data_IF_753606479368
#
_entry.id   IF_753606479368
#
_cell.length_a   1.000
_cell.length_b   1.000
_cell.length_c   1.000
_cell.angle_alpha   90.00
_cell.angle_beta   90.00
_cell.angle_gamma   90.00
#
_symmetry.space_group_name_H-M   'P 1'
#
loop_
_entity.id
_entity.type
_entity.pdbx_description
1 polymer ?
#
# COMPACT_ATOMS: atom_id res chain seq x y z
N UNK A 1 -1.18 3.77 -17.89
CA UNK A 1 -1.29 5.43 -17.49
C UNK A 1 -0.50 6.15 -16.74
N UNK A 2 0.71 5.85 -16.55
CA UNK A 2 1.89 6.81 -15.96
C UNK A 2 2.78 7.21 -16.94
N UNK A 3 2.90 6.38 -18.17
CA UNK A 3 4.07 6.50 -19.59
C UNK A 3 2.99 8.02 -20.63
N UNK A 4 1.19 7.64 -20.44
CA UNK A 4 0.57 8.09 -20.90
C UNK A 4 0.40 9.43 -20.70
N UNK A 5 0.72 9.86 -19.46
CA UNK A 5 0.20 10.66 -18.85
C UNK A 5 1.52 11.55 -18.18
N UNK A 6 2.49 11.07 -17.55
CA UNK A 6 3.39 11.52 -16.96
C UNK A 6 2.83 11.77 -15.31
N UNK A 7 1.59 11.00 -15.24
CA UNK A 7 1.52 10.93 -13.48
C UNK A 7 2.84 10.91 -12.58
N UNK A 8 2.54 11.34 -11.58
CA UNK A 8 4.15 11.25 -10.28
C UNK A 8 3.12 10.54 -9.45
N UNK A 9 3.12 8.90 -8.72
CA UNK A 9 2.74 8.92 -7.65
C UNK A 9 2.64 9.41 -6.36
N UNK A 10 1.85 9.40 -5.03
CA UNK A 10 2.48 9.93 -3.44
C UNK A 10 3.69 9.45 -3.13
N UNK A 11 4.30 8.08 -3.55
CA UNK A 11 5.29 7.46 -3.12
C UNK A 11 6.88 8.45 -3.75
N UNK A 12 6.51 8.76 -5.05
CA UNK A 12 7.71 9.45 -5.41
C UNK A 12 7.32 11.35 -5.41
N UNK A 13 6.48 11.49 -4.49
CA UNK A 13 6.84 13.06 -3.73
C UNK A 13 7.06 12.87 -2.17
N UNK A 14 8.08 14.02 -1.97
CA UNK A 14 8.62 14.16 -0.49
C UNK A 14 7.01 14.64 -0.01
N UNK A 15 6.65 14.42 1.89
CA UNK A 15 5.97 14.26 2.12
C UNK A 15 5.58 16.03 2.37
N UNK A 16 4.25 16.34 2.60
CA UNK A 16 4.65 17.89 2.77
C UNK A 16 4.26 18.11 4.29
N UNK A 17 4.59 18.71 4.73
CA UNK A 17 4.55 18.88 6.56
C UNK A 17 3.27 19.09 6.99
N UNK A 18 2.65 20.20 6.36
CA UNK A 18 1.24 20.45 6.80
C UNK A 18 0.01 19.53 6.66
N UNK A 19 0.89 19.02 5.99
CA UNK A 19 -0.23 17.29 5.62
C UNK A 19 0.14 16.46 6.10
N UNK A 20 1.21 16.50 7.03
CA UNK A 20 1.37 15.19 8.22
C UNK A 20 0.84 15.63 9.19
N UNK A 21 1.40 16.87 9.78
CA UNK A 21 0.69 17.65 10.60
C UNK A 21 -0.50 17.65 11.13
N UNK A 22 -1.64 18.24 10.06
CA UNK A 22 -3.20 17.70 10.25
C UNK A 22 -3.32 16.37 10.46
N UNK A 23 -2.27 15.13 10.19
CA UNK A 23 -3.32 13.57 10.29
C UNK A 23 -2.51 13.59 11.88
N UNK A 24 -1.98 14.28 12.64
CA UNK A 24 -1.40 13.91 13.42
C UNK A 24 -2.17 14.47 15.09
N UNK A 25 -2.16 13.63 15.85
CA UNK A 25 -2.63 14.35 17.20
C UNK A 25 -2.55 15.85 17.32
N UNK A 26 -3.01 17.17 18.37
CA UNK A 26 -2.96 17.47 18.26
C UNK A 26 -1.47 18.04 19.80
N UNK A 27 -0.77 18.83 19.47
CA UNK A 27 0.63 18.53 20.19
C UNK A 27 1.75 17.67 20.03
N UNK A 28 1.27 17.07 18.81
CA UNK A 28 2.25 16.20 18.39
C UNK A 28 4.09 16.90 17.84
N UNK A 29 5.19 16.89 17.91
CA UNK A 29 6.04 17.45 17.31
C UNK A 29 6.34 17.16 16.16
N UNK A 30 6.81 18.12 15.04
CA UNK A 30 6.98 17.80 13.92
C UNK A 30 8.48 16.60 13.93
N UNK A 31 8.00 15.77 12.62
CA UNK A 31 8.94 15.44 12.16
C UNK A 31 9.64 16.12 11.88
N UNK A 32 11.30 15.24 11.86
CA UNK A 32 12.42 15.89 11.39
C UNK A 32 12.45 16.18 9.75
N UNK A 33 12.93 17.44 8.97
CA UNK A 33 12.76 17.84 7.43
C UNK A 33 13.95 16.94 7.04
N UNK A 34 14.46 15.92 7.66
CA UNK A 34 15.41 15.08 6.82
C UNK A 34 14.83 14.01 6.71
N UNK A 35 13.62 13.71 7.56
CA UNK A 35 12.92 12.29 6.93
C UNK A 35 11.94 12.79 6.19
N UNK A 36 11.74 14.24 5.71
CA UNK A 36 10.78 14.53 4.70
C UNK A 36 10.97 13.88 3.21
N UNK A 37 11.39 12.92 2.96
CA UNK A 37 11.66 12.27 1.79
C UNK A 37 10.77 11.30 1.25
N UNK A 38 10.45 11.45 -0.37
CA UNK A 38 9.50 10.74 -0.87
C UNK A 38 10.17 8.91 -0.76
N UNK A 39 9.38 8.13 -1.07
CA UNK A 39 9.49 6.88 0.08
C UNK A 39 8.05 6.15 -0.04
N UNK A 40 8.18 5.03 0.86
CA UNK A 40 6.91 4.00 1.00
C UNK A 40 7.61 2.80 2.07
N UNK A 41 6.57 2.33 2.68
CA UNK A 41 6.75 1.33 3.53
C UNK A 41 7.22 0.09 2.77
N UNK A 42 8.03 -0.49 3.49
CA UNK A 42 8.56 -1.57 2.50
C UNK A 42 8.30 -2.77 3.59
N UNK A 43 7.57 -4.08 3.59
CA UNK A 43 8.02 -5.10 4.20
C UNK A 43 8.89 -5.39 4.17
N UNK A 44 9.59 -6.10 5.96
CA UNK A 44 10.91 -6.38 5.76
C UNK A 44 10.68 -7.80 6.90
N UNK A 45 10.40 -9.23 6.20
CA UNK A 45 10.37 -10.36 6.95
C UNK A 45 11.22 -10.33 8.11
N UNK A 46 10.87 -9.94 9.84
CA UNK A 46 12.28 -10.33 10.58
C UNK A 46 12.49 -12.15 10.43
N UNK A 47 14.39 -11.99 10.83
CA UNK A 47 14.47 -13.47 10.80
C UNK A 47 14.52 -14.58 12.21
N UNK A 48 13.59 -13.74 12.72
CA UNK A 48 13.44 -14.50 14.25
C UNK A 48 11.77 -14.25 14.17
N UNK A 49 11.73 -14.59 15.59
CA UNK A 49 9.88 -14.24 16.18
C UNK A 49 10.68 -12.93 16.59
N UNK A 50 9.23 -12.19 16.62
CA UNK A 50 9.21 -10.92 17.11
C UNK A 50 7.74 -10.72 17.70
N UNK A 51 7.64 -9.39 18.56
CA UNK A 51 6.55 -9.11 19.42
C UNK A 51 5.58 -8.56 18.15
N UNK A 52 4.43 -9.19 18.30
CA UNK A 52 3.12 -8.71 17.00
C UNK A 52 2.85 -7.09 17.23
N UNK A 53 2.62 -6.57 18.53
CA UNK A 53 2.41 -5.74 18.66
C UNK A 53 3.25 -4.21 18.36
N UNK A 54 4.25 -4.29 17.70
CA UNK A 54 5.36 -3.37 17.40
C UNK A 54 5.30 -3.74 15.93
N UNK A 55 4.71 -2.64 14.64
CA UNK A 55 4.97 -2.75 13.27
C UNK A 55 6.37 -2.79 12.45
N UNK A 56 7.15 -2.10 13.45
CA UNK A 56 8.26 -1.32 13.14
C UNK A 56 9.05 -2.65 12.78
N UNK A 57 8.78 -4.14 13.47
CA UNK A 57 9.38 -5.16 13.11
C UNK A 57 9.46 -5.97 12.04
N UNK A 58 8.33 -5.62 11.29
CA UNK A 58 8.39 -5.89 9.93
C UNK A 58 8.14 -5.25 8.97
N UNK A 59 7.62 -3.93 8.88
CA UNK A 59 7.80 -2.49 8.01
C UNK A 59 8.54 -1.67 8.35
N UNK A 60 9.59 -1.27 7.30
CA UNK A 60 10.26 0.04 6.86
C UNK A 60 9.70 1.12 6.21
N UNK A 61 10.03 1.87 7.01
CA UNK A 61 9.96 3.17 5.87
C UNK A 61 11.24 3.27 5.20
N UNK A 62 11.30 3.09 3.46
CA UNK A 62 12.51 2.72 3.02
C UNK A 62 12.97 4.73 1.92
N UNK A 63 13.58 5.25 2.03
CA UNK A 63 13.73 6.71 1.23
C UNK A 63 13.78 5.81 -0.35
N UNK A 64 12.59 6.58 -1.93
CA UNK A 64 13.10 6.34 -2.76
C UNK A 64 12.22 4.99 -3.11
N UNK A 65 11.98 4.18 -2.18
CA UNK A 65 10.72 3.07 -2.73
C UNK A 65 9.44 3.55 -2.85
N UNK A 66 9.46 3.40 -4.36
CA UNK A 66 8.15 3.40 -5.09
C UNK A 66 7.54 2.08 -5.84
N UNK A 67 6.16 2.50 -6.77
CA UNK A 67 6.29 1.08 -7.71
C UNK A 67 7.00 0.88 -8.65
N UNK A 68 7.90 1.87 -9.15
CA UNK A 68 9.31 1.61 -9.73
C UNK A 68 9.89 0.57 -9.56
N UNK A 69 10.75 1.26 -7.75
CA UNK A 69 11.73 0.45 -7.10
C UNK A 69 11.16 -0.04 -5.42
N UNK A 70 10.09 -1.29 -6.27
CA UNK A 70 9.71 -1.75 -4.99
C UNK A 70 10.36 -2.42 -3.22
N UNK A 71 11.47 -2.46 -3.21
CA UNK A 71 12.43 -2.39 -2.20
C UNK A 71 13.63 -1.37 -1.68
N UNK A 72 13.03 -0.27 -2.67
CA UNK A 72 13.80 1.58 -2.63
C UNK A 72 14.57 1.37 -4.15
N UNK A 73 15.41 1.81 -3.70
CA UNK A 73 16.62 2.26 -5.07
C UNK A 73 17.54 1.48 -4.98
N UNK A 74 17.38 0.89 -6.47
CA UNK A 74 18.34 -0.37 -6.67
C UNK A 74 17.35 -1.94 -7.51
N UNK A 75 16.23 -1.90 -6.71
CA UNK A 75 15.19 -2.67 -6.91
C UNK A 75 14.26 -2.58 -8.46
N UNK A 76 14.07 -3.25 -8.87
CA UNK A 76 13.65 -3.41 -10.36
C UNK A 76 12.57 -4.12 -10.61
N UNK A 77 11.94 -4.11 -11.68
CA UNK A 77 10.01 -4.49 -11.52
C UNK A 77 10.70 -6.08 -12.91
N UNK A 78 11.76 -6.14 -13.43
CA UNK A 78 12.07 -7.13 -13.87
C UNK A 78 11.68 -8.49 -13.85
N UNK A 79 10.74 -9.30 -14.84
CA UNK A 79 10.17 -10.72 -13.84
C UNK A 79 8.82 -10.40 -12.82
N UNK A 80 8.57 -9.26 -12.88
CA UNK A 80 6.84 -8.88 -11.54
C UNK A 80 6.30 -8.14 -12.55
N UNK A 81 6.10 -8.40 -14.04
CA UNK A 81 5.24 -7.38 -14.82
C UNK A 81 3.55 -7.90 -14.75
N UNK A 82 3.80 -9.11 -13.79
CA UNK A 82 2.22 -9.70 -13.96
C UNK A 82 1.79 -10.06 -12.21
N UNK A 83 2.91 -8.78 -11.40
CA UNK A 83 2.41 -9.25 -9.93
C UNK A 83 1.72 -7.54 -9.84
N UNK A 84 0.46 -7.20 -8.97
CA UNK A 84 -0.12 -6.24 -8.54
C UNK A 84 1.20 -5.56 -8.26
N UNK A 85 0.38 -4.38 -8.70
CA UNK A 85 0.96 -2.54 -8.35
C UNK A 85 1.03 -2.31 -7.29
N UNK A 86 2.31 -2.15 -6.58
CA UNK A 86 1.97 -1.79 -4.63
C UNK A 86 2.60 -0.31 -5.02
N UNK A 87 2.73 0.28 -3.70
CA UNK A 87 2.77 1.66 -3.08
C UNK A 87 2.27 2.62 -3.85
N UNK A 88 0.75 2.33 -4.13
CA UNK A 88 0.19 3.55 -4.20
C UNK A 88 -0.94 3.55 -3.71
N UNK A 89 -1.46 4.77 -3.30
CA UNK A 89 -2.01 5.70 -2.58
C UNK A 89 -3.94 5.51 -3.00
N UNK A 90 -4.64 5.80 -2.68
CA UNK A 90 -5.81 5.99 -2.69
C UNK A 90 -6.10 6.29 -3.96
N UNK A 91 -5.42 8.12 -3.44
CA UNK A 91 -5.49 9.21 -4.75
C UNK A 91 -4.92 8.60 -6.05
N UNK A 92 -4.06 8.16 -5.95
CA UNK A 92 -3.01 7.29 -7.26
C UNK A 92 -4.06 6.40 -7.94
N UNK A 93 -4.70 5.42 -7.20
CA UNK A 93 -5.68 4.87 -7.39
C UNK A 93 -6.80 5.25 -8.40
N UNK A 94 -7.39 6.63 -7.45
CA UNK A 94 -8.85 7.35 -8.01
C UNK A 94 -8.12 7.94 -9.42
N UNK A 95 -7.05 8.71 -9.68
CA UNK A 95 -6.41 9.00 -10.78
C UNK A 95 -6.15 7.95 -11.99
N UNK A 96 -5.81 7.08 -11.15
CA UNK A 96 -5.92 5.94 -12.53
C UNK A 96 -7.17 5.25 -12.98
N UNK A 97 -8.41 5.42 -12.28
CA UNK A 97 -9.72 5.59 -12.45
C UNK A 97 -10.29 6.19 -13.03
N UNK A 98 -10.08 7.50 -13.19
CA UNK A 98 -10.53 8.34 -13.60
C UNK A 98 -9.61 9.05 -14.93
N UNK A 99 -8.53 8.34 -15.53
CA UNK A 99 -8.16 8.58 -16.77
C UNK A 99 -8.45 6.85 -17.26
N UNK A 100 -8.86 6.17 -16.58
CA UNK A 100 -9.32 4.96 -17.50
C UNK A 100 -10.89 4.86 -17.53
N UNK A 101 -11.62 5.95 -17.46
CA UNK A 101 -13.35 5.97 -17.24
C UNK A 101 -13.55 5.25 -16.49
N UNK A 102 -13.05 4.82 -15.48
CA UNK A 102 -13.81 3.72 -14.40
C UNK A 102 -13.94 4.45 -12.84
N UNK A 103 -13.83 3.65 -11.76
CA UNK A 103 -13.87 3.81 -10.32
C UNK A 103 -13.53 2.90 -9.57
N UNK A 104 -13.02 3.17 -8.53
CA UNK A 104 -13.17 2.11 -7.32
C UNK A 104 -14.51 1.53 -7.31
N UNK A 105 -14.40 -0.02 -6.67
CA UNK A 105 -15.50 -0.70 -6.14
C UNK A 105 -15.78 -0.28 -4.99
N UNK A 106 -17.58 -0.26 -4.92
CA UNK A 106 -17.61 -0.11 -3.32
C UNK A 106 -17.46 -1.22 -2.21
N UNK A 107 -17.33 -0.30 -0.95
CA UNK A 107 -16.98 -2.09 0.32
C UNK A 107 -18.39 -3.29 -0.10
N UNK A 108 -19.64 -3.34 -0.73
CA UNK A 108 -20.29 -3.97 -1.03
C UNK A 108 -20.13 -4.86 -2.50
N UNK A 109 -19.58 -4.39 -3.48
CA UNK A 109 -19.07 -4.57 -4.13
C UNK A 109 -17.82 -5.91 -4.65
N UNK A 110 -16.82 -4.96 -3.63
CA UNK A 110 -15.27 -5.73 -3.35
C UNK A 110 -15.77 -7.04 -2.43
N UNK A 111 -16.84 -7.02 -1.71
CA UNK A 111 -17.10 -8.09 -0.74
C UNK A 111 -17.67 -9.49 -1.74
N UNK A 112 -18.57 -8.48 -2.40
CA UNK A 112 -19.27 -9.90 -3.30
C UNK A 112 -18.22 -10.13 -3.96
N UNK A 113 -17.13 -9.66 -4.67
CA UNK A 113 -16.72 -10.14 -5.69
C UNK A 113 -15.47 -11.19 -4.76
N UNK A 114 -14.75 -10.72 -3.47
CA UNK A 114 -14.19 -11.75 -2.74
C UNK A 114 -14.96 -13.05 -2.02
N UNK A 115 -16.17 -12.90 -2.22
CA UNK A 115 -16.69 -14.39 -1.57
C UNK A 115 -17.56 -15.01 -2.85
N UNK A 116 -16.94 -14.36 -4.06
CA UNK A 116 -17.39 -16.06 -5.44
C UNK A 116 -18.45 -16.17 -5.18
N UNK A 117 -19.53 -15.40 -4.86
CA UNK A 117 -21.08 -16.03 -4.81
C UNK A 117 -21.23 -17.33 -3.41
N UNK A 118 -20.48 -17.25 -2.75
CA UNK A 118 -20.52 -17.98 -1.05
C UNK A 118 -21.66 -17.03 -0.07
N UNK A 119 -22.68 -17.08 -0.03
CA UNK A 119 -23.64 -15.92 0.69
C UNK A 119 -23.61 -16.75 2.03
N UNK A 120 -23.76 -16.10 3.12
CA UNK A 120 -23.74 -16.46 4.57
C UNK A 120 -23.07 -17.18 4.90
N UNK A 121 -21.30 -17.35 4.07
CA UNK A 121 -20.30 -17.66 5.02
C UNK A 121 -19.18 -16.63 5.72
N UNK A 122 -18.82 -16.96 6.82
CA UNK A 122 -18.21 -16.77 7.96
C UNK A 122 -16.57 -16.40 6.88
N UNK A 123 -15.85 -17.23 6.26
CA UNK A 123 -15.03 -16.54 5.39
C UNK A 123 -15.36 -16.44 3.80
N UNK A 124 -13.95 -15.94 3.02
CA UNK A 124 -14.37 -15.52 1.26
C UNK A 124 -14.02 -17.27 0.85
N UNK A 125 -13.77 -18.66 1.56
CA UNK A 125 -13.76 -19.58 1.22
C UNK A 125 -14.75 -20.33 2.21
N UNK A 126 -15.89 -19.88 2.93
CA UNK A 126 -16.48 -21.04 3.39
C UNK A 126 -16.47 -20.71 4.92
N UNK A 127 -17.32 -21.21 5.84
CA UNK A 127 -17.13 -21.84 6.55
C UNK A 127 -15.89 -22.30 7.95
N UNK A 128 -15.02 -23.38 7.46
CA UNK A 128 -13.83 -23.96 7.92
C UNK A 128 -12.81 -22.62 8.32
N UNK A 129 -12.49 -23.08 9.53
CA UNK A 129 -11.30 -22.25 9.99
C UNK A 129 -10.37 -21.83 9.45
N UNK A 130 -9.70 -20.95 9.02
CA UNK A 130 -8.23 -20.45 8.99
C UNK A 130 -7.64 -21.55 9.11
N UNK A 131 -6.95 -21.97 7.99
CA UNK A 131 -5.31 -22.93 7.97
C UNK A 131 -4.37 -22.40 7.14
N UNK A 132 -2.92 -22.37 7.84
CA UNK A 132 -1.93 -22.33 6.59
C UNK A 132 -2.02 -22.37 4.99
N UNK A 133 -2.60 -22.97 4.92
CA UNK A 133 -2.90 -23.09 3.65
C UNK A 133 -4.62 -22.05 2.83
N UNK A 134 -5.03 -21.54 3.92
CA UNK A 134 -6.80 -20.91 3.14
C UNK A 134 -6.36 -19.30 3.69
N UNK A 135 -4.72 -18.94 3.91
CA UNK A 135 -5.02 -17.15 4.64
C UNK A 135 -4.17 -16.28 3.71
#
# INVERSE_FOLDING_TARGET
FVAATGYVTDSEKAPVLEEIMAQLPPGTPPPNPKDLVAGSMVFSPPTRDVPLNDISNWWKWVHGASWKHPEGPGSELKGREQHPVIHISWNDAMAYCKWAGKRLPTEAEWEFAARGGLEGKNFVWGDEAPTDDKT
#
